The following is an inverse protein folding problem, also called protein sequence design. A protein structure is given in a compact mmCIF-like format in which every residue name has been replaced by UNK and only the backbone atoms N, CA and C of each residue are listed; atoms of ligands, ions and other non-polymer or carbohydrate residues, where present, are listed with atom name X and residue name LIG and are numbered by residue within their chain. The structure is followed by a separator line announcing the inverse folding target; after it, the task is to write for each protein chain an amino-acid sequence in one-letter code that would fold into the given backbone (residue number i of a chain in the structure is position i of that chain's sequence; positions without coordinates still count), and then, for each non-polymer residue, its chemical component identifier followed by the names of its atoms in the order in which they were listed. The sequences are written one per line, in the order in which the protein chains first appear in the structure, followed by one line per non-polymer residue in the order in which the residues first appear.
data_IF_047339150354
#
_entry.id   IF_047339150354
#
_cell.length_a   1.000
_cell.length_b   1.000
_cell.length_c   1.000
_cell.angle_alpha   90.00
_cell.angle_beta   90.00
_cell.angle_gamma   90.00
#
_symmetry.space_group_name_H-M   'P 1'
#
loop_
_entity.id
_entity.type
_entity.pdbx_description
1 polymer ?
#
# COMPACT_ATOMS: atom_id res chain seq x y z
N UNK A 1 -8.76 13.43 22.18
CA UNK A 1 -7.94 12.63 21.65
C UNK A 1 -8.66 11.49 21.15
N UNK A 2 -8.87 11.36 19.60
CA UNK A 2 -9.35 9.98 19.05
C UNK A 2 -9.12 8.80 19.57
N UNK A 3 -9.78 7.56 19.96
CA UNK A 3 -9.04 7.07 20.51
C UNK A 3 -8.95 5.87 19.10
N UNK A 4 -8.03 4.61 19.50
CA UNK A 4 -8.34 3.74 18.25
C UNK A 4 -9.67 3.62 17.86
N UNK A 5 -10.26 3.15 18.59
CA UNK A 5 -12.24 2.50 18.63
C UNK A 5 -12.72 3.91 17.84
N UNK A 6 -12.34 5.20 17.68
CA UNK A 6 -13.35 5.88 17.07
C UNK A 6 -12.56 5.85 15.22
N UNK A 7 -11.30 5.59 15.62
CA UNK A 7 -10.62 5.56 14.01
C UNK A 7 -11.35 4.83 12.83
N UNK A 8 -11.95 3.63 13.75
CA UNK A 8 -11.88 1.82 13.23
C UNK A 8 -13.72 2.21 12.85
N UNK A 9 -14.58 2.68 13.97
CA UNK A 9 -15.50 3.18 13.85
C UNK A 9 -16.02 4.09 12.30
N UNK A 10 -15.33 5.77 12.47
CA UNK A 10 -14.97 6.37 11.72
C UNK A 10 -15.09 5.69 10.37
N UNK A 11 -13.94 5.35 10.10
CA UNK A 11 -13.65 4.29 8.71
C UNK A 11 -14.95 3.66 8.35
N UNK A 12 -15.33 2.35 9.01
CA UNK A 12 -16.44 1.49 9.23
C UNK A 12 -17.86 2.74 8.53
N UNK A 13 -17.97 3.48 9.09
CA UNK A 13 -19.37 4.35 8.94
C UNK A 13 -18.98 4.71 7.34
N UNK A 14 -17.54 5.63 7.35
CA UNK A 14 -17.31 6.34 6.19
C UNK A 14 -17.18 5.43 4.84
N UNK A 15 -16.88 4.20 5.06
CA UNK A 15 -16.71 3.13 4.02
C UNK A 15 -17.83 2.54 3.46
N UNK A 16 -18.83 2.26 4.76
CA UNK A 16 -20.79 2.06 4.07
C UNK A 16 -20.89 2.82 3.49
N UNK A 17 -21.17 4.67 3.66
CA UNK A 17 -22.32 5.27 3.31
C UNK A 17 -21.49 5.53 2.02
N UNK A 18 -19.58 5.88 1.76
CA UNK A 18 -18.99 6.67 0.59
C UNK A 18 -18.23 5.70 -0.57
N UNK A 19 -17.84 4.34 0.27
CA UNK A 19 -17.00 3.80 -0.44
C UNK A 19 -17.81 2.28 -1.03
N UNK A 20 -18.52 1.50 -0.42
CA UNK A 20 -18.96 0.16 -0.35
C UNK A 20 -20.08 0.22 -1.67
N UNK A 21 -21.10 0.96 -1.34
CA UNK A 21 -21.99 1.31 -2.75
C UNK A 21 -21.24 1.37 -4.41
N UNK A 22 -20.51 2.29 -4.08
CA UNK A 22 -19.79 2.82 -5.60
C UNK A 22 -18.56 1.54 -5.70
N UNK A 23 -18.10 0.30 -5.20
CA UNK A 23 -16.89 -0.31 -5.30
C UNK A 23 -16.64 -1.08 -6.30
N UNK A 24 -18.19 -1.73 -7.02
CA UNK A 24 -18.12 -1.96 -8.35
C UNK A 24 -18.26 -0.95 -9.56
N UNK A 25 -18.73 0.26 -9.28
CA UNK A 25 -18.35 1.26 -10.15
C UNK A 25 -17.01 1.67 -10.35
N UNK A 26 -15.53 1.82 -9.90
CA UNK A 26 -14.52 1.83 -9.65
C UNK A 26 -14.15 1.16 -10.09
N UNK A 27 -14.22 -0.19 -9.89
CA UNK A 27 -13.95 -0.88 -10.71
C UNK A 27 -13.80 -1.55 -12.09
N UNK A 28 -15.93 -1.30 -12.62
CA UNK A 28 -15.74 -1.01 -14.11
C UNK A 28 -15.44 -0.23 -14.36
N UNK A 29 -15.33 0.95 -13.77
CA UNK A 29 -14.96 2.47 -14.83
C UNK A 29 -13.25 2.90 -14.45
N UNK A 30 -12.54 1.88 -14.00
CA UNK A 30 -11.01 1.65 -13.44
C UNK A 30 -10.83 2.67 -13.01
N UNK A 31 -11.89 3.39 -12.18
CA UNK A 31 -11.09 5.04 -11.59
C UNK A 31 -12.16 5.03 -10.12
N UNK A 32 -11.18 6.04 -9.50
CA UNK A 32 -11.84 6.56 -8.41
C UNK A 32 -11.80 8.00 -7.93
N UNK A 33 -13.18 8.51 -7.90
CA UNK A 33 -13.37 9.96 -8.28
C UNK A 33 -12.02 11.24 -7.30
N UNK A 34 -11.76 11.88 -7.52
CA UNK A 34 -10.75 12.76 -6.79
C UNK A 34 -11.63 13.53 -5.47
N UNK A 35 -12.70 13.33 -6.04
CA UNK A 35 -13.93 14.01 -4.80
C UNK A 35 -13.73 13.21 -3.26
N UNK A 36 -13.46 11.58 -3.84
CA UNK A 36 -13.68 11.15 -2.56
C UNK A 36 -12.28 10.88 -1.96
N UNK A 37 -11.34 11.17 -2.62
CA UNK A 37 -10.16 10.89 -1.79
C UNK A 37 -9.68 12.45 -0.85
N UNK A 38 -10.78 13.56 -1.56
CA UNK A 38 -11.02 14.72 -0.86
C UNK A 38 -11.93 14.66 0.17
N UNK A 39 -12.64 13.78 0.36
CA UNK A 39 -13.55 13.57 1.91
C UNK A 39 -12.67 12.68 2.57
N UNK A 40 -11.80 11.73 2.25
CA UNK A 40 -11.48 11.00 3.04
C UNK A 40 -9.92 11.76 3.73
N UNK A 41 -9.39 12.94 3.03
CA UNK A 41 -8.67 14.13 3.64
C UNK A 41 -9.75 15.06 4.53
N UNK A 42 -10.35 15.37 4.47
CA UNK A 42 -11.68 16.36 5.69
C UNK A 42 -11.66 15.16 6.60
N UNK A 43 -11.77 13.77 6.76
CA UNK A 43 -12.04 13.38 7.75
C UNK A 43 -11.05 12.68 8.04
N UNK A 44 -9.61 13.05 7.48
CA UNK A 44 -8.52 12.84 8.30
C UNK A 44 -7.59 11.54 8.25
N UNK A 45 -8.41 10.33 7.29
CA UNK A 45 -7.75 9.20 7.03
C UNK A 45 -5.96 9.36 6.36
N UNK A 46 -5.90 10.58 5.96
CA UNK A 46 -4.76 10.61 5.04
C UNK A 46 -3.57 11.72 5.85
N UNK A 47 -4.23 12.11 6.81
CA UNK A 47 -3.21 12.12 8.00
C UNK A 47 -2.45 11.02 9.16
N UNK A 48 -3.34 9.60 9.12
CA UNK A 48 -3.22 9.03 10.35
C UNK A 48 -1.82 9.04 10.69
N UNK A 49 -0.88 8.69 10.32
CA UNK A 49 0.89 8.71 10.19
C UNK A 49 1.71 9.88 9.93
N UNK A 50 0.92 11.47 9.97
CA UNK A 50 1.59 12.34 10.15
C UNK A 50 1.52 12.90 11.58
N UNK A 51 2.39 13.02 11.86
CA UNK A 51 2.82 13.68 13.21
C UNK A 51 1.87 14.87 13.54
N UNK A 52 0.90 15.37 14.88
CA UNK A 52 0.34 16.59 15.14
C UNK A 52 0.90 17.82 14.73
N UNK A 53 1.61 18.09 14.52
CA UNK A 53 2.32 19.40 14.20
C UNK A 53 2.22 19.98 13.44
N UNK A 54 2.56 18.80 11.76
CA UNK A 54 2.14 18.96 10.42
C UNK A 54 0.58 18.68 10.38
N UNK A 55 -0.50 18.84 11.39
CA UNK A 55 -1.77 18.37 11.12
C UNK A 55 -2.23 17.14 11.20
N UNK A 56 -1.43 15.98 11.26
CA UNK A 56 -1.99 14.83 10.71
C UNK A 56 -2.34 14.02 12.26
N UNK A 57 -2.48 13.18 12.51
CA UNK A 57 -3.41 12.37 14.17
C UNK A 57 -2.19 11.52 14.56
N UNK A 58 -1.22 11.25 14.23
CA UNK A 58 0.16 10.31 14.95
C UNK A 58 -0.86 8.99 15.31
N UNK A 59 -1.61 8.31 14.66
CA UNK A 59 -2.27 7.53 14.82
C UNK A 59 -1.40 6.14 15.41
N UNK A 60 -1.49 5.17 15.99
CA UNK A 60 -0.85 4.44 16.01
C UNK A 60 -0.39 2.96 15.04
N UNK A 61 0.04 2.41 14.37
CA UNK A 61 0.13 1.36 13.52
C UNK A 61 -1.22 0.31 13.49
N UNK A 62 -1.48 -0.07 14.67
CA UNK A 62 -2.57 -1.00 14.29
C UNK A 62 -3.66 -0.37 14.05
N UNK A 63 -4.10 0.90 15.28
CA UNK A 63 -5.73 1.96 14.23
C UNK A 63 -5.09 2.01 13.13
N UNK A 64 -4.04 2.29 12.54
CA UNK A 64 -3.73 2.19 10.70
C UNK A 64 -4.23 1.07 10.11
N UNK A 65 -3.82 0.01 10.72
CA UNK A 65 -3.90 -1.55 10.60
C UNK A 65 -5.67 -1.24 10.36
N UNK A 66 -6.32 -1.29 10.92
CA UNK A 66 -7.59 -1.59 11.35
C UNK A 66 -8.64 -0.60 10.67
N UNK A 67 -7.97 0.43 10.09
CA UNK A 67 -8.41 1.78 9.44
C UNK A 67 -8.36 0.89 7.47
N UNK A 68 -7.25 0.31 7.68
CA UNK A 68 -7.13 -0.25 6.27
C UNK A 68 -7.63 -1.60 5.94
N UNK A 69 -8.05 -2.45 6.57
CA UNK A 69 -8.70 -2.99 7.21
C UNK A 69 -10.21 -3.07 6.69
N UNK A 70 -11.46 -2.39 7.25
CA UNK A 70 -12.51 -1.41 6.74
C UNK A 70 -12.10 -0.91 5.34
N UNK A 71 -11.22 -0.10 4.73
CA UNK A 71 -11.50 0.34 3.30
C UNK A 71 -11.37 -0.85 2.48
N UNK A 72 -10.48 -1.88 2.94
CA UNK A 72 -10.10 -3.04 1.66
C UNK A 72 -11.25 -3.71 1.52
N UNK A 73 -12.12 -3.97 3.00
CA UNK A 73 -13.09 -5.15 2.97
C UNK A 73 -14.14 -4.34 1.87
N UNK A 74 -14.43 -2.89 2.12
CA UNK A 74 -15.48 -2.16 0.98
C UNK A 74 -14.97 -1.56 -0.21
N UNK A 75 -13.68 -1.27 -0.59
CA UNK A 75 -12.71 -1.92 -2.05
C UNK A 75 -11.10 -1.53 -1.32
N UNK A 76 -10.53 -2.80 -2.16
CA UNK A 76 -9.25 -2.85 -2.40
C UNK A 76 -8.35 -1.40 -3.06
N UNK A 77 -8.70 -0.96 -3.80
CA UNK A 77 -8.33 -0.25 -4.58
C UNK A 77 -8.64 1.04 -4.18
N UNK A 78 -9.30 1.56 -3.10
CA UNK A 78 -9.17 2.64 -2.08
C UNK A 78 -8.44 2.59 -1.62
N UNK A 79 -8.05 1.48 -0.29
CA UNK A 79 -7.51 1.22 0.81
C UNK A 79 -5.99 1.04 -0.08
N UNK A 80 -5.20 0.74 -1.33
CA UNK A 80 -4.04 0.45 -1.67
C UNK A 80 -3.84 1.89 -1.56
N UNK A 81 -4.71 2.86 -2.45
CA UNK A 81 -3.93 4.35 -2.39
C UNK A 81 -3.54 4.87 -1.18
N UNK A 82 -4.91 4.91 -0.05
CA UNK A 82 -4.69 4.93 0.70
C UNK A 82 -3.04 4.44 1.47
N UNK A 83 -3.08 2.97 1.57
CA UNK A 83 -2.02 2.60 2.35
C UNK A 83 -0.53 3.11 1.53
N UNK A 84 -0.45 3.32 0.43
CA UNK A 84 1.00 3.62 -0.71
C UNK A 84 1.42 5.37 -0.06
N UNK A 85 -0.07 6.32 0.68
CA UNK A 85 0.13 7.48 0.72
C UNK A 85 0.67 7.56 2.54
N UNK A 86 -0.07 6.53 3.08
CA UNK A 86 0.56 7.08 4.76
C UNK A 86 1.61 5.65 4.89
N UNK A 87 2.12 4.81 4.30
CA UNK A 87 2.99 3.98 4.99
C UNK A 87 4.37 3.75 3.41
N UNK A 88 4.06 4.40 2.87
CA UNK A 88 5.70 4.42 2.04
C UNK A 88 5.84 5.69 1.02
N UNK A 89 4.70 6.74 1.32
CA UNK A 89 5.28 7.93 0.75
C UNK A 89 5.31 8.94 2.29
N UNK A 90 3.95 9.01 2.69
CA UNK A 90 3.92 9.87 4.25
C UNK A 90 5.09 9.85 5.14
N UNK A 91 5.11 8.27 5.61
CA UNK A 91 6.06 7.67 6.63
C UNK A 91 7.70 8.24 6.68
N UNK A 92 8.03 7.69 5.05
CA UNK A 92 9.69 8.09 4.93
C UNK A 92 9.75 9.68 5.00
N UNK A 93 8.84 10.24 4.41
CA UNK A 93 8.99 11.72 4.73
C UNK A 93 8.80 12.35 5.73
N UNK A 94 7.97 11.90 7.00
CA UNK A 94 8.38 11.76 8.48
C UNK A 94 9.75 11.33 9.21
N UNK A 95 10.18 10.49 8.86
CA UNK A 95 11.14 9.57 9.00
C UNK A 95 12.36 10.57 9.00
N UNK A 96 12.66 10.46 7.56
CA UNK A 96 13.98 11.19 6.65
C UNK A 96 13.94 12.46 6.58
N UNK A 97 12.85 13.32 6.06
CA UNK A 97 12.68 14.56 5.83
C UNK A 97 13.22 15.54 7.05
N UNK A 98 13.94 16.65 6.37
CA UNK A 98 14.49 18.01 7.22
C UNK A 98 13.10 18.80 7.32
N UNK A 99 13.46 19.57 8.48
CA UNK A 99 12.40 20.33 8.52
C UNK A 99 11.49 20.99 7.56
N UNK A 100 12.55 21.73 6.58
CA UNK A 100 12.08 22.27 5.28
C UNK A 100 10.89 21.30 4.57
N UNK A 101 11.30 20.29 4.27
CA UNK A 101 10.62 19.29 3.66
C UNK A 101 9.58 18.42 4.34
N UNK A 102 10.03 18.55 5.89
CA UNK A 102 8.35 17.77 6.54
C UNK A 102 7.47 19.35 6.55
N UNK A 103 7.90 20.53 6.65
CA UNK A 103 6.49 21.78 6.53
C UNK A 103 6.18 21.70 5.25
N UNK A 104 6.95 21.69 4.22
CA UNK A 104 6.64 21.71 2.69
C UNK A 104 5.37 20.48 2.47
N UNK A 105 5.62 19.83 2.97
CA UNK A 105 5.00 18.38 2.38
C UNK A 105 3.45 18.14 3.29
N UNK A 106 4.37 17.49 4.34
CA UNK A 106 3.22 16.64 4.82
C UNK A 106 1.96 17.51 5.85
N UNK A 107 1.93 19.33 5.65
CA UNK A 107 0.20 19.30 6.25
C UNK A 107 -0.53 19.44 5.35
N UNK A 108 -0.17 19.65 3.96
CA UNK A 108 -1.25 19.50 2.92
C UNK A 108 -1.42 17.53 2.17
N UNK A 109 -0.65 17.11 2.77
CA UNK A 109 -0.62 15.69 2.63
C UNK A 109 -1.70 14.80 3.80
N UNK A 110 -1.59 15.77 5.44
CA UNK A 110 -2.54 15.28 5.95
C UNK A 110 -3.90 15.49 5.78
N UNK A 111 -4.15 16.67 4.97
CA UNK A 111 -5.19 17.20 4.33
C UNK A 111 -5.95 16.42 3.55
N UNK A 112 -5.25 15.75 2.90
CA UNK A 112 -5.56 15.12 1.41
C UNK A 112 -5.37 16.20 0.05
N UNK A 113 -4.92 17.39 0.24
CA UNK A 113 -4.63 18.18 -0.62
C UNK A 113 -3.92 17.64 -1.46
N UNK A 114 -2.50 16.95 -1.11
CA UNK A 114 -1.76 16.01 -2.23
C UNK A 114 -1.56 15.00 -1.74
N UNK A 115 -1.39 14.36 -2.36
CA UNK A 115 -1.39 12.98 -2.24
C UNK A 115 0.52 12.50 -2.43
N UNK A 116 0.47 11.06 -1.98
CA UNK A 116 2.22 10.65 -2.26
C UNK A 116 2.02 9.73 -3.25
N UNK A 117 3.21 9.21 -4.22
CA UNK A 117 3.85 7.81 -4.72
C UNK A 117 4.74 7.60 -4.27
N UNK A 118 5.66 6.30 -4.57
CA UNK A 118 6.15 5.46 -4.42
C UNK A 118 7.08 4.92 -5.57
N UNK A 119 8.12 5.19 -6.17
CA UNK A 119 8.59 5.23 -7.00
C UNK A 119 9.76 4.36 -7.49
N UNK A 120 9.86 3.10 -6.93
CA UNK A 120 11.18 2.19 -6.50
C UNK A 120 11.44 1.33 -7.67
N UNK A 121 10.27 0.56 -8.26
CA UNK A 121 10.33 -0.51 -9.07
C UNK A 121 10.48 -0.25 -10.91
N UNK A 122 11.06 -0.81 -11.72
CA UNK A 122 11.26 -0.16 -12.76
C UNK A 122 10.79 -1.71 -13.96
N UNK A 123 10.88 -1.29 -15.31
CA UNK A 123 10.32 -2.21 -15.97
C UNK A 123 11.45 -3.80 -16.05
N UNK A 124 12.60 -3.50 -15.45
CA UNK A 124 13.69 -4.44 -15.24
C UNK A 124 13.75 -4.99 -14.23
N UNK A 125 13.40 -4.06 -12.89
CA UNK A 125 13.64 -4.77 -11.84
C UNK A 125 12.60 -4.10 -10.91
N UNK A 126 11.99 -5.25 -10.24
CA UNK A 126 10.98 -5.18 -8.99
C UNK A 126 11.38 -6.12 -7.95
N UNK A 127 11.29 -7.45 -7.53
CA UNK A 127 11.99 -7.91 -6.39
C UNK A 127 13.50 -7.50 -6.09
N UNK A 128 14.34 -7.49 -7.40
CA UNK A 128 15.45 -7.53 -7.26
C UNK A 128 16.02 -5.31 -7.02
N UNK A 129 15.34 -5.12 -6.03
CA UNK A 129 15.02 -3.67 -5.82
C UNK A 129 16.66 -2.73 -5.74
N UNK A 130 17.64 -3.20 -5.73
CA UNK A 130 19.33 -3.03 -5.42
C UNK A 130 19.90 -2.50 -6.94
N UNK A 131 19.35 -2.91 -7.57
CA UNK A 131 19.36 -2.88 -9.34
C UNK A 131 19.11 -2.12 -9.55
N UNK A 132 18.37 -1.09 -9.11
CA UNK A 132 17.66 -0.27 -10.61
C UNK A 132 18.68 0.89 -11.21
N UNK A 133 18.30 0.73 -12.17
CA UNK A 133 18.71 1.39 -13.30
C UNK A 133 18.45 3.18 -13.60
N UNK A 134 17.40 3.56 -13.35
CA UNK A 134 16.98 4.86 -13.19
C UNK A 134 18.10 5.93 -12.59
N UNK A 135 19.40 6.58 -13.32
CA UNK A 135 20.19 7.39 -12.84
C UNK A 135 19.90 8.88 -12.28
N UNK A 136 20.53 9.35 -11.58
CA UNK A 136 20.93 10.49 -11.24
C UNK A 136 22.10 10.98 -11.15
N UNK A 137 22.41 12.03 -11.79
CA UNK A 137 24.17 12.87 -12.07
C UNK A 137 23.93 14.21 -11.11
N UNK A 138 24.83 14.37 -10.73
CA UNK A 138 25.28 16.11 -10.26
C UNK A 138 25.06 17.36 -11.56
N UNK A 139 24.32 18.10 -11.23
CA UNK A 139 24.73 18.97 -12.48
C UNK A 139 24.38 20.74 -11.73
N UNK A 140 25.83 20.84 -11.08
CA UNK A 140 26.16 22.43 -10.40
C UNK A 140 25.07 21.91 -9.16
N UNK A 141 24.14 22.85 -8.57
CA UNK A 141 23.78 23.01 -7.34
C UNK A 141 22.24 22.09 -7.55
N UNK A 142 22.14 21.09 -8.79
CA UNK A 142 21.05 20.51 -8.84
C UNK A 142 21.31 18.72 -9.28
N UNK A 143 20.54 17.99 -9.52
CA UNK A 143 20.45 16.33 -9.76
C UNK A 143 19.53 16.41 -11.12
N UNK A 144 20.65 16.25 -11.97
CA UNK A 144 19.47 15.65 -13.23
C UNK A 144 19.46 14.10 -13.20
N UNK A 145 17.98 13.60 -13.28
CA UNK A 145 17.70 12.33 -13.00
C UNK A 145 16.84 11.10 -14.55
N UNK A 146 17.33 10.81 -15.08
CA UNK A 146 16.66 10.31 -16.13
C UNK A 146 16.63 8.36 -15.93
N UNK A 147 15.34 7.45 -16.55
CA UNK A 147 15.11 6.63 -16.31
C UNK A 147 13.48 6.64 -16.31
N UNK A 148 13.16 5.29 -16.01
CA UNK A 148 11.13 4.86 -15.91
C UNK A 148 11.31 4.39 -15.05
N UNK A 149 10.07 4.69 -14.09
CA UNK A 149 9.29 3.52 -13.23
C UNK A 149 8.16 2.96 -13.75
N UNK A 150 7.62 1.90 -13.15
CA UNK A 150 6.31 1.41 -13.48
C UNK A 150 6.00 0.64 -12.66
N UNK A 151 4.70 0.53 -12.24
CA UNK A 151 3.51 -0.16 -11.23
C UNK A 151 3.55 0.66 -10.39
N UNK A 152 3.39 2.41 -10.06
CA UNK A 152 3.48 3.36 -9.28
C UNK A 152 1.90 3.40 -9.19
N UNK A 153 1.37 3.16 -7.94
CA UNK A 153 0.34 3.37 -7.20
C UNK A 153 0.26 4.80 -6.58
N UNK A 154 -1.18 5.30 -6.88
CA UNK A 154 -1.22 6.92 -6.96
C UNK A 154 -0.50 7.42 -8.01
N UNK A 155 0.51 7.47 -8.74
CA UNK A 155 1.75 7.89 -9.85
C UNK A 155 0.87 9.03 -10.64
N UNK A 156 -0.02 9.13 -11.47
CA UNK A 156 -0.61 9.53 -12.21
C UNK A 156 -1.91 10.84 -11.37
N UNK A 157 -1.98 11.00 -9.68
CA UNK A 157 -2.76 11.39 -8.92
C UNK A 157 -1.34 12.64 -7.69
N UNK A 158 -0.74 11.78 -7.50
CA UNK A 158 0.23 12.45 -6.75
C UNK A 158 0.92 13.66 -7.12
N UNK A 159 0.98 14.68 -5.87
CA UNK A 159 1.52 16.06 -5.92
C UNK A 159 3.15 16.08 -5.85
N UNK A 160 3.43 14.84 -4.78
CA UNK A 160 5.02 14.87 -4.61
C UNK A 160 5.10 13.06 -4.56
N UNK A 161 6.29 12.56 -5.21
CA UNK A 161 6.86 11.17 -5.81
C UNK A 161 7.88 11.00 -5.09
N UNK A 162 8.22 9.79 -4.27
CA UNK A 162 9.51 9.41 -4.21
C UNK A 162 10.40 8.64 -5.05
N UNK A 163 11.20 9.04 -5.79
CA UNK A 163 11.66 8.70 -6.57
C UNK A 163 13.02 7.98 -6.34
N UNK A 164 13.51 6.60 -6.37
CA UNK A 164 14.57 6.31 -6.50
C UNK A 164 15.46 6.14 -7.45
N UNK A 165 16.78 6.30 -7.25
CA UNK A 165 17.61 7.01 -8.22
C UNK A 165 19.44 6.49 -7.97
N UNK A 166 19.70 5.98 -9.13
CA UNK A 166 21.22 5.35 -8.43
C UNK A 166 22.42 6.54 -9.39
N UNK A 167 23.34 6.70 -8.24
CA UNK A 167 24.55 7.61 -9.38
C UNK A 167 25.13 6.52 -10.03
N UNK A 168 25.71 5.51 -9.51
CA UNK A 168 26.03 3.87 -10.12
C UNK A 168 25.87 2.93 -9.57
N UNK A 169 24.90 1.91 -10.80
CA UNK A 169 24.43 0.85 -10.66
C UNK A 169 25.60 -0.01 -10.35
N UNK A 170 26.55 0.04 -10.70
CA UNK A 170 27.76 -1.40 -10.06
C UNK A 170 27.94 -1.55 -8.58
N UNK A 171 27.46 -0.23 -7.77
CA UNK A 171 27.83 -0.20 -6.17
C UNK A 171 26.74 -0.87 -5.43
N UNK A 172 25.61 -0.94 -6.37
CA UNK A 172 24.43 -2.01 -6.26
C UNK A 172 23.28 -0.70 -5.09
N UNK A 173 23.14 -1.17 -4.10
CA UNK A 173 22.27 -0.79 -2.57
C UNK A 173 22.90 0.72 -2.55
N UNK A 174 23.83 0.86 -2.72
CA UNK A 174 24.87 1.79 -2.06
C UNK A 174 25.13 2.95 -2.79
N UNK A 175 24.63 2.57 -4.03
CA UNK A 175 24.70 4.28 -4.84
C UNK A 175 22.88 4.67 -4.90
N UNK A 176 22.04 3.95 -4.45
CA UNK A 176 20.80 4.38 -4.29
C UNK A 176 20.45 5.51 -3.39
N UNK A 177 19.75 6.86 -4.11
CA UNK A 177 19.34 7.98 -3.72
C UNK A 177 17.55 7.42 -3.44
N UNK A 178 16.91 8.89 -2.45
CA UNK A 178 15.68 9.04 -2.68
C UNK A 178 15.30 10.41 -2.65
N UNK A 179 14.42 11.44 -4.29
CA UNK A 179 14.34 12.28 -4.03
C UNK A 179 13.10 12.41 -4.26
N UNK A 180 12.35 13.77 -3.71
CA UNK A 180 11.08 14.08 -3.47
C UNK A 180 10.70 14.98 -4.83
N UNK A 181 9.93 14.62 -5.76
CA UNK A 181 9.77 15.27 -7.14
C UNK A 181 8.25 15.47 -7.20
N UNK A 182 8.41 17.12 -7.07
CA UNK A 182 6.91 17.69 -7.69
C UNK A 182 6.73 17.37 -8.65
N UNK A 183 5.21 17.00 -9.03
CA UNK A 183 4.35 16.87 -10.40
C UNK A 183 4.30 18.71 -10.72
N UNK A 184 4.55 18.23 -12.00
CA UNK A 184 5.19 19.60 -12.95
C UNK A 184 6.61 19.83 -12.84
N UNK A 185 7.79 19.02 -12.26
CA UNK A 185 8.89 19.06 -12.58
C UNK A 185 9.18 18.77 -14.18
N UNK A 186 9.89 19.77 -14.48
CA UNK A 186 10.20 19.91 -16.10
C UNK A 186 11.03 18.12 -15.84
N UNK A 187 10.77 17.99 -17.19
CA UNK A 187 11.22 16.02 -17.79
C UNK A 187 10.46 15.04 -16.86
N UNK A 188 9.93 14.92 -15.96
CA UNK A 188 8.71 14.12 -15.39
C UNK A 188 7.37 14.44 -15.71
N UNK A 189 7.35 12.91 -16.18
CA UNK A 189 5.72 12.64 -16.90
C UNK A 189 5.17 11.58 -16.37
N UNK A 190 3.65 11.24 -16.11
CA UNK A 190 3.08 9.93 -16.38
C UNK A 190 3.05 9.44 -17.33
N UNK A 191 2.98 8.60 -17.47
CA UNK A 191 1.34 7.41 -18.47
C UNK A 191 0.26 7.50 -18.49
N UNK A 192 -0.60 6.68 -18.99
CA UNK A 192 -1.57 6.51 -18.99
C UNK A 192 -1.94 5.43 -17.70
N UNK A 193 -2.98 5.05 -17.48
CA UNK A 193 -3.93 4.65 -16.07
C UNK A 193 -3.25 2.74 -16.62
N UNK A 194 -2.74 1.79 -15.74
CA UNK A 194 -2.04 0.55 -16.67
C UNK A 194 -3.41 -0.06 -16.00
N UNK A 195 -3.91 -0.67 -17.35
CA UNK A 195 -5.27 -1.89 -17.18
C UNK A 195 -4.60 -2.94 -16.52
N UNK A 196 -5.58 -3.32 -15.36
CA UNK A 196 -5.09 -4.54 -14.51
C UNK A 196 -6.47 -5.66 -14.46
N UNK A 197 -5.90 -7.03 -14.09
CA UNK A 197 -6.79 -7.94 -13.46
C UNK A 197 -7.64 -7.35 -12.56
N UNK A 198 -6.88 -6.92 -11.31
CA UNK A 198 -7.83 -6.56 -10.19
C UNK A 198 -6.98 -5.33 -9.81
N UNK A 199 -7.29 -4.34 -8.60
CA UNK A 199 -7.68 -3.14 -8.18
C UNK A 199 -7.90 -2.04 -9.48
N UNK A 200 -8.60 -2.64 -9.96
CA UNK A 200 -8.85 -1.35 -11.21
C UNK A 200 -8.87 -0.35 -11.19
N UNK A 201 -9.73 0.00 -10.40
CA UNK A 201 -9.79 2.01 -9.45
C UNK A 201 -8.47 2.39 -8.91
N UNK A 202 -7.57 1.46 -8.49
CA UNK A 202 -6.23 2.19 -8.01
C UNK A 202 -5.76 2.88 -8.80
N UNK A 203 -5.63 3.92 -9.43
CA UNK A 203 -4.43 4.67 -10.16
C UNK A 203 -2.92 4.23 -10.30
N UNK A 204 -2.38 3.34 -11.42
CA UNK A 204 -1.22 2.95 -11.09
C UNK A 204 -0.57 3.09 -12.70
N UNK A 205 0.30 3.88 -12.74
CA UNK A 205 1.13 4.50 -14.51
C UNK A 205 2.37 3.72 -14.29
N UNK A 206 2.83 4.57 -15.46
CA UNK A 206 4.17 4.55 -15.18
C UNK A 206 4.88 5.56 -15.40
N UNK A 207 5.68 6.36 -14.86
CA UNK A 207 6.52 7.46 -14.92
C UNK A 207 8.24 7.48 -15.69
N UNK A 208 7.78 8.40 -16.56
CA UNK A 208 9.03 8.83 -17.21
C UNK A 208 9.90 10.16 -16.42
N UNK A 209 11.27 10.27 -16.63
CA UNK A 209 12.20 11.05 -16.20
C UNK A 209 13.23 11.47 -17.35
N UNK A 210 13.30 11.80 -17.70
CA UNK A 210 13.73 12.70 -18.94
C UNK A 210 14.47 14.15 -19.13
N UNK A 211 16.07 14.00 -18.24
CA UNK A 211 16.47 15.14 -18.00
C UNK A 211 15.40 15.80 -16.81
N UNK A 212 14.79 14.97 -15.74
CA UNK A 212 14.34 15.55 -15.07
C UNK A 212 15.36 16.53 -13.88
N UNK A 213 15.30 17.57 -13.56
CA UNK A 213 15.75 18.61 -12.90
C UNK A 213 15.81 18.65 -11.48
N UNK A 214 15.95 18.33 -10.36
CA UNK A 214 15.59 18.47 -9.06
C UNK A 214 16.57 19.24 -8.28
N UNK A 215 16.31 19.72 -7.33
CA UNK A 215 17.20 20.70 -6.72
C UNK A 215 17.87 19.94 -5.54
N UNK A 216 19.28 20.10 -4.90
CA UNK A 216 20.10 19.49 -3.93
C UNK A 216 18.62 19.33 -2.41
N UNK A 217 17.51 20.15 -2.34
CA UNK A 217 16.76 19.89 -1.23
C UNK A 217 15.81 19.09 -1.47
N UNK A 218 15.44 18.70 -2.70
CA UNK A 218 14.42 17.23 -3.04
C UNK A 218 15.37 15.97 -2.75
N UNK A 219 16.51 15.90 -2.36
CA UNK A 219 17.30 14.56 -1.96
C UNK A 219 16.69 14.68 -0.35
N UNK A 220 15.93 12.69 -0.18
CA UNK A 220 15.59 12.48 1.16
C UNK A 220 16.20 11.80 1.84
N UNK A 221 16.66 12.47 2.88
CA UNK A 221 18.19 11.77 3.94
C UNK A 221 19.23 12.19 3.39
N UNK A 222 20.13 11.37 2.94
CA UNK A 222 21.74 11.79 2.38
C UNK A 222 21.64 11.05 1.42
N UNK A 223 22.97 11.36 0.82
CA UNK A 223 23.08 10.81 -0.51
C UNK A 223 23.57 8.80 -0.42
N UNK A 224 23.20 8.60 -1.41
CA UNK A 224 23.22 6.87 -0.89
C UNK A 224 22.64 6.10 0.16
N UNK A 225 21.58 6.71 1.14
CA UNK A 225 20.70 6.88 1.85
C UNK A 225 19.11 5.87 1.20
N UNK A 226 18.77 6.26 -0.21
CA UNK A 226 17.95 5.73 -0.64
C UNK A 226 17.18 4.32 -0.30
N UNK A 227 18.53 3.27 -0.46
CA UNK A 227 17.79 1.81 -0.22
C UNK A 227 17.51 1.75 1.12
N UNK A 228 17.97 2.09 2.58
CA UNK A 228 17.58 1.96 3.74
C UNK A 228 16.32 3.06 3.63
N UNK A 229 15.81 4.43 3.13
CA UNK A 229 14.66 4.68 3.40
C UNK A 229 13.75 3.52 2.26
N UNK A 230 13.77 2.92 1.46
CA UNK A 230 12.77 2.15 0.81
C UNK A 230 12.77 1.13 1.67
N UNK A 231 13.91 0.49 2.30
CA UNK A 231 13.71 -0.74 3.16
C UNK A 231 12.82 -0.84 4.26
N UNK A 232 13.19 0.74 5.15
CA UNK A 232 12.35 0.95 6.14
C UNK A 232 10.42 1.33 5.64
N UNK A 233 10.46 2.01 4.55
CA UNK A 233 9.30 2.36 4.09
C UNK A 233 8.35 0.87 3.79
N UNK A 234 8.73 -0.02 3.42
CA UNK A 234 8.29 -1.31 3.05
C UNK A 234 8.31 -2.55 4.12
N UNK A 235 9.15 -2.06 4.99
CA UNK A 235 8.30 -3.06 6.40
C UNK A 235 7.41 -2.16 6.88
N UNK A 236 7.29 -0.86 7.33
CA UNK A 236 6.06 -0.42 7.33
C UNK A 236 4.56 -0.85 6.65
N UNK A 237 4.96 -0.79 5.20
CA UNK A 237 3.69 -1.12 3.81
C UNK A 237 3.19 -2.40 4.41
N UNK A 238 3.96 -3.62 4.58
CA UNK A 238 3.72 -4.99 5.01
C UNK A 238 2.75 -5.31 5.79
N UNK A 239 2.76 -4.18 7.02
CA UNK A 239 1.79 -4.49 7.83
C UNK A 239 0.57 -3.96 6.90
N UNK A 240 0.53 -2.91 6.20
CA UNK A 240 -0.24 -2.31 6.24
C UNK A 240 -1.37 -2.99 4.86
N UNK A 241 -0.03 -3.73 4.12
CA UNK A 241 -0.77 -4.77 2.89
C UNK A 241 -1.57 -5.94 3.80
N UNK A 242 -0.99 -6.44 4.82
CA UNK A 242 -1.64 -7.40 6.22
C UNK A 242 -2.68 -7.06 6.15
N UNK A 243 -3.14 -5.70 6.38
CA UNK A 243 -4.63 -5.02 7.00
C UNK A 243 -5.76 -5.16 5.81
N UNK A 244 -4.91 -4.61 4.61
CA UNK A 244 -5.47 -5.15 3.19
C UNK A 244 -5.80 -6.30 3.07
N UNK A 245 -5.17 -7.20 3.49
CA UNK A 245 -5.75 -8.55 2.65
C UNK A 245 -6.42 -9.16 3.85
N UNK A 246 -6.18 -8.85 5.21
CA UNK A 246 -7.43 -9.03 5.95
C UNK A 246 -8.78 -8.46 5.75
N UNK A 247 -9.13 -7.32 5.43
CA UNK A 247 -10.29 -6.68 4.97
C UNK A 247 -10.85 -7.70 3.82
N UNK A 248 -10.31 -8.04 2.81
CA UNK A 248 -10.53 -8.63 1.38
C UNK A 248 -11.30 -9.88 1.86
N UNK A 249 -10.31 -10.76 2.86
CA UNK A 249 -10.36 -11.90 3.22
C UNK A 249 -11.91 -12.38 4.03
N UNK A 250 -11.75 -10.78 4.99
CA UNK A 250 -12.99 -10.95 5.55
C UNK A 250 -14.45 -10.08 5.11
N UNK A 251 -14.43 -9.40 3.68
CA UNK A 251 -15.12 -9.70 2.99
C UNK A 251 -15.81 -10.70 2.46
N UNK A 252 -14.73 -11.43 1.94
CA UNK A 252 -15.02 -12.58 1.14
C UNK A 252 -15.67 -13.74 1.89
N UNK A 253 -15.41 -13.58 3.17
CA UNK A 253 -15.77 -14.75 4.48
C UNK A 253 -17.59 -14.36 4.25
N UNK A 254 -17.83 -12.76 4.53
CA UNK A 254 -19.08 -12.30 4.89
C UNK A 254 -20.00 -12.94 3.23
N UNK A 255 -19.07 -12.85 1.82
CA UNK A 255 -19.91 -13.39 0.99
C UNK A 255 -20.27 -14.87 1.37
N UNK A 256 -19.86 -15.67 1.98
CA UNK A 256 -19.91 -16.69 2.10
C UNK A 256 -21.13 -16.92 3.26
N UNK A 257 -21.28 -16.32 3.90
CA UNK A 257 -21.95 -16.29 5.20
C UNK A 257 -23.23 -15.78 4.51
N UNK A 258 -23.63 -15.40 3.60
CA UNK A 258 -24.57 -15.07 2.49
C UNK A 258 -25.47 -16.15 2.63
N UNK A 259 -24.45 -16.89 1.93
CA UNK A 259 -25.13 -18.24 1.28
C UNK A 259 -24.86 -19.69 2.00
N UNK A 260 -24.38 -19.49 3.00
CA UNK A 260 -24.17 -20.66 3.50
C UNK A 260 -25.34 -20.99 5.01
N UNK A 261 -25.91 -21.73 5.03
CA UNK A 261 -26.95 -22.29 6.05
C UNK A 261 -26.96 -23.07 6.75
N UNK A 262 -27.84 -23.76 7.77
CA UNK A 262 -27.94 -24.60 8.61
C UNK A 262 -28.00 -25.68 7.91
N UNK A 263 -28.63 -25.78 6.46
CA UNK A 263 -29.27 -26.78 5.98
C UNK A 263 -28.68 -27.10 4.60
N UNK A 264 -27.36 -26.17 4.61
CA UNK A 264 -26.12 -26.24 3.56
C UNK A 264 -25.37 -27.74 3.78
N UNK A 265 -25.32 -28.47 2.67
CA UNK A 265 -24.48 -29.17 2.16
C UNK A 265 -22.95 -29.01 3.38
N UNK A 266 -22.55 -30.16 4.06
CA UNK A 266 -21.45 -30.01 4.76
C UNK A 266 -20.20 -29.79 4.47
N UNK A 267 -19.74 -29.93 3.36
CA UNK A 267 -18.51 -29.20 2.86
C UNK A 267 -18.43 -27.79 2.61
N UNK A 268 -20.00 -27.02 2.80
CA UNK A 268 -19.73 -26.14 2.67
C UNK A 268 -19.62 -24.77 4.11
N UNK A 269 -20.37 -25.74 5.36
CA UNK A 269 -19.83 -25.32 6.58
C UNK A 269 -18.55 -25.63 6.59
N UNK A 270 -17.42 -26.71 6.04
CA UNK A 270 -16.39 -27.12 6.43
C UNK A 270 -15.09 -25.75 5.52
N UNK A 271 -15.47 -25.11 4.23
CA UNK A 271 -15.21 -24.08 3.51
C UNK A 271 -15.19 -23.35 4.26
N UNK A 272 -16.60 -22.75 4.83
CA UNK A 272 -16.83 -21.54 5.77
C UNK A 272 -15.32 -21.55 6.81
N UNK A 273 -15.89 -22.62 7.71
CA UNK A 273 -15.03 -22.39 8.95
C UNK A 273 -13.40 -22.42 8.41
N UNK A 274 -13.32 -23.49 7.71
CA UNK A 274 -11.45 -22.92 6.84
C UNK A 274 -11.22 -21.60 6.35
N UNK A 275 -11.99 -20.81 6.18
CA UNK A 275 -12.33 -19.44 5.70
C UNK A 275 -11.80 -18.75 6.76
N UNK A 276 -12.93 -18.68 7.78
CA UNK A 276 -12.78 -18.36 9.01
C UNK A 276 -11.28 -18.70 9.85
N UNK A 277 -11.10 -19.61 10.03
CA UNK A 277 -9.40 -19.94 10.52
C UNK A 277 -8.35 -19.05 9.77
N UNK A 278 -8.78 -18.96 8.47
CA UNK A 278 -7.99 -17.96 7.88
C UNK A 278 -7.39 -16.37 8.18
N UNK A 279 -8.78 -16.18 8.21
CA UNK A 279 -9.10 -14.68 8.39
C UNK A 279 -8.46 -14.16 10.21
N UNK A 280 -9.11 -15.33 11.25
CA UNK A 280 -8.47 -15.19 12.35
C UNK A 280 -7.04 -15.16 13.10
N UNK A 281 -5.97 -15.92 12.02
CA UNK A 281 -4.75 -16.34 11.72
C UNK A 281 -4.37 -14.81 11.15
N UNK A 282 -4.89 -14.58 10.03
CA UNK A 282 -4.00 -13.22 9.50
C UNK A 282 -4.31 -11.82 10.39
N UNK A 283 -5.55 -11.86 11.09
CA UNK A 283 -5.69 -10.96 12.20
C UNK A 283 -4.43 -11.14 13.20
N UNK A 284 -4.56 -11.95 13.72
CA UNK A 284 -3.36 -12.08 15.35
C UNK A 284 -2.20 -11.91 14.54
N UNK A 285 -1.81 -12.11 13.36
CA UNK A 285 -0.26 -12.10 12.34
C UNK A 285 -0.20 -10.59 12.47
N UNK A 286 -1.21 -10.00 11.80
CA UNK A 286 -1.25 -8.15 11.51
C UNK A 286 -0.97 -7.59 12.96
N UNK A 287 -2.04 -7.98 13.97
CA UNK A 287 -1.69 -6.92 14.95
C UNK A 287 -0.83 -7.17 16.14
N UNK A 288 -0.18 -8.44 15.85
CA UNK A 288 0.97 -8.55 16.69
C UNK A 288 2.30 -7.88 15.92
N UNK A 289 2.50 -8.11 14.80
CA UNK A 289 3.43 -6.85 13.53
C UNK A 289 3.00 -5.36 14.16
N UNK A 290 1.80 -4.79 14.01
CA UNK A 290 1.40 -3.75 14.53
C UNK A 290 1.68 -3.29 15.67
N UNK A 291 1.93 -3.96 17.01
CA UNK A 291 1.80 -3.67 18.48
C UNK A 291 3.01 -4.50 18.77
N UNK A 292 4.69 -4.71 17.56
CA UNK A 292 6.02 -4.60 17.94
C UNK A 292 6.23 -3.67 17.53
N UNK A 293 6.14 -3.16 16.35
CA UNK A 293 6.00 -1.25 15.63
C UNK A 293 5.65 -0.67 16.77
N UNK A 294 4.61 -0.46 17.46
CA UNK A 294 3.91 0.68 18.20
C UNK A 294 4.85 0.50 19.64
N UNK A 295 5.05 -0.49 19.97
CA UNK A 295 6.21 -0.81 21.22
C UNK A 295 7.76 -0.07 20.51
N UNK A 296 8.10 0.16 19.79
CA UNK A 296 9.28 0.35 19.29
C UNK A 296 10.16 -0.85 19.25
N UNK A 297 10.06 -1.81 19.26
CA UNK A 297 10.72 -3.07 19.01
C UNK A 297 10.59 -3.77 17.11
N UNK A 298 11.75 -4.70 17.40
CA UNK A 298 11.77 -5.39 15.86
C UNK A 298 10.88 -5.58 15.51
N UNK A 299 9.71 -5.61 14.63
CA UNK A 299 8.88 -5.83 13.92
C UNK A 299 9.09 -6.49 12.25
N UNK A 300 10.58 -6.51 11.89
CA UNK A 300 10.70 -7.11 10.17
C UNK A 300 10.29 -8.26 9.88
N UNK A 301 10.69 -9.53 10.90
CA UNK A 301 10.22 -10.86 10.59
C UNK A 301 8.36 -10.85 11.29
N UNK A 302 8.09 -10.30 11.78
CA UNK A 302 6.27 -10.49 12.30
C UNK A 302 5.76 -9.49 11.14
N UNK A 303 5.94 -8.35 10.29
CA UNK A 303 5.80 -8.05 9.31
C UNK A 303 5.35 -8.86 8.26
N UNK A 304 6.59 -9.55 8.03
CA UNK A 304 6.93 -10.64 6.52
C UNK A 304 6.01 -11.73 6.95
N UNK A 305 5.63 -12.11 7.80
CA UNK A 305 5.08 -13.46 8.05
C UNK A 305 3.65 -13.17 8.51
N UNK A 306 3.04 -11.99 8.80
CA UNK A 306 1.89 -11.01 8.57
C UNK A 306 1.45 -10.95 6.98
N UNK A 307 2.37 -10.42 6.31
CA UNK A 307 2.47 -10.38 5.30
C UNK A 307 1.94 -11.57 4.10
N UNK A 308 3.12 -12.64 4.45
CA UNK A 308 2.59 -13.58 3.52
C UNK A 308 1.64 -14.58 4.00
N UNK A 309 0.99 -14.74 5.38
CA UNK A 309 0.07 -15.50 5.60
C UNK A 309 -1.12 -14.91 5.13
N UNK A 310 -1.65 -13.49 5.52
CA UNK A 310 -2.72 -12.57 4.70
C UNK A 310 -2.84 -12.54 3.83
N UNK A 311 -1.79 -12.25 2.91
CA UNK A 311 -1.95 -12.02 1.59
C UNK A 311 -2.65 -13.57 0.41
N UNK A 312 -2.18 -14.61 1.15
CA UNK A 312 -2.15 -16.40 0.57
C UNK A 312 -3.64 -16.33 1.31
N UNK A 313 -4.22 -16.46 2.32
CA UNK A 313 -5.54 -16.62 2.82
C UNK A 313 -5.90 -15.83 2.26
N UNK A 314 -6.03 -14.55 2.02
CA UNK A 314 -7.07 -13.29 1.78
C UNK A 314 -7.41 -13.91 0.09
N UNK A 315 -6.63 -14.67 -0.85
CA UNK A 315 -6.52 -15.21 -2.17
C UNK A 315 -7.21 -16.38 -1.99
N UNK A 316 -6.99 -17.33 -1.27
CA UNK A 316 -7.61 -18.71 -0.51
C UNK A 316 -9.16 -18.54 -0.69
N UNK A 317 -9.59 -17.35 0.60
CA UNK A 317 -10.84 -16.99 0.99
C UNK A 317 -11.59 -16.41 0.03
N UNK A 318 -11.03 -15.93 -0.77
CA UNK A 318 -11.61 -15.17 -2.10
C UNK A 318 -11.91 -16.02 -3.11
N UNK A 319 -11.22 -17.18 -3.03
CA UNK A 319 -11.92 -17.98 -4.30
C UNK A 319 -12.52 -18.98 -3.64
N UNK A 320 -12.72 -19.55 -2.32
CA UNK A 320 -13.62 -20.34 -2.09
C UNK A 320 -14.89 -19.17 -2.16
N UNK A 321 -14.94 -18.07 -1.64
CA UNK A 321 -16.22 -17.38 -1.57
C UNK A 321 -16.84 -17.22 -2.80
N UNK A 322 -16.20 -17.51 -4.21
CA UNK A 322 -16.83 -17.49 -5.71
C UNK A 322 -17.30 -18.79 -5.70
N UNK A 323 -16.38 -20.31 -5.22
CA UNK A 323 -16.78 -21.00 -5.41
C UNK A 323 -18.25 -21.43 -4.95
N UNK A 324 -18.65 -20.88 -3.71
CA UNK A 324 -19.60 -21.01 -2.50
C UNK A 324 -21.21 -20.48 -3.32
N UNK A 325 -20.83 -19.03 -3.82
CA UNK A 325 -21.62 -18.09 -4.50
C UNK A 325 -22.07 -18.76 -5.55
N UNK A 326 -21.54 -19.50 -6.67
CA UNK A 326 -21.46 -20.35 -7.83
C UNK A 326 -21.78 -18.90 -8.56
N UNK A 327 -22.35 -19.24 -9.99
CA UNK A 327 -22.67 -18.46 -10.71
C UNK A 327 -22.91 -17.01 -10.95
N UNK A 328 -23.52 -16.85 -9.22
CA UNK A 328 -23.75 -15.38 -9.10
C UNK A 328 -22.40 -15.01 -8.99
N UNK A 329 -21.93 -15.36 -7.85
CA UNK A 329 -20.42 -14.73 -7.72
C UNK A 329 -19.31 -14.90 -8.48
N UNK A 330 -19.73 -14.80 -9.82
CA UNK A 330 -18.72 -15.32 -11.12
C UNK A 330 -19.22 -14.38 -11.73
N UNK A 331 -20.91 -13.29 -11.60
CA UNK A 331 -20.92 -12.00 -12.71
C UNK A 331 -20.05 -10.96 -12.42
N UNK A 332 -19.95 -10.65 -13.50
CA UNK A 332 -19.13 -9.44 -13.38
C UNK A 332 -19.93 -8.19 -12.78
N UNK A 333 -18.93 -7.45 -11.41
CA UNK A 333 -19.20 -6.52 -10.58
C UNK A 333 -20.04 -7.03 -9.42
N UNK A 334 -20.02 -8.49 -9.25
CA UNK A 334 -20.20 -9.33 -8.35
C UNK A 334 -19.10 -8.93 -7.17
N UNK A 335 -19.32 -8.83 -5.77
CA UNK A 335 -18.24 -8.94 -4.86
C UNK A 335 -17.45 -9.84 -4.53
N UNK A 336 -17.98 -11.17 -4.65
CA UNK A 336 -17.15 -12.17 -4.52
C UNK A 336 -16.01 -12.63 -5.90
N UNK A 337 -16.66 -12.24 -7.00
CA UNK A 337 -15.67 -12.42 -8.22
C UNK A 337 -14.25 -10.76 -8.30
N UNK A 338 -14.76 -9.31 -8.06
CA UNK A 338 -14.11 -8.55 -7.42
C UNK A 338 -13.10 -8.77 -6.39
N UNK A 339 -13.50 -9.03 -4.94
CA UNK A 339 -12.67 -9.70 -4.45
C UNK A 339 -11.51 -10.79 -4.83
N UNK A 340 -11.92 -11.50 -5.33
CA UNK A 340 -10.82 -13.08 -6.24
C UNK A 340 -10.19 -12.24 -6.87
N UNK A 341 -10.32 -11.20 -8.18
CA UNK A 341 -9.75 -10.51 -8.71
C UNK A 341 -8.27 -9.73 -8.13
N UNK A 342 -9.28 -8.43 -7.13
CA UNK A 342 -8.83 -7.68 -6.11
C UNK A 342 -7.14 -8.43 -5.33
N UNK A 343 -7.66 -9.48 -4.55
CA UNK A 343 -6.72 -10.74 -3.78
C UNK A 343 -5.33 -11.24 -4.22
N UNK A 344 -5.48 -11.18 -5.86
CA UNK A 344 -3.94 -11.89 -6.35
C UNK A 344 -2.94 -10.71 -6.57
N UNK A 345 -3.36 -9.63 -6.25
CA UNK A 345 -1.90 -8.25 -6.43
C UNK A 345 -1.39 -8.43 -4.88
N UNK A 346 -2.02 -8.93 -4.05
CA UNK A 346 -1.43 -8.92 -2.59
C UNK A 346 -0.36 -9.93 -2.32
N UNK A 347 -0.25 -10.77 -3.25
CA UNK A 347 0.70 -11.92 -2.89
C UNK A 347 1.85 -11.45 -3.71
N UNK A 348 1.69 -10.10 -4.47
CA UNK A 348 2.67 -9.40 -5.24
C UNK A 348 3.07 -7.95 -4.83
N UNK A 349 2.79 -7.13 -4.47
CA UNK A 349 2.81 -6.38 -3.99
C UNK A 349 3.73 -5.73 -2.47
N UNK A 350 4.55 -5.07 -2.48
CA UNK A 350 5.42 -5.18 -1.03
C UNK A 350 6.26 -6.02 -1.04
N UNK A 351 6.81 -6.70 -1.89
CA UNK A 351 7.69 -8.04 -1.68
C UNK A 351 6.61 -8.81 -1.82
N UNK A 352 7.27 -9.92 -3.29
CA UNK A 352 5.94 -10.83 -3.35
C UNK A 352 6.53 -11.92 -2.35
N UNK A 353 5.79 -12.90 -2.40
CA UNK A 353 5.05 -14.71 -1.72
C UNK A 353 7.09 -14.84 -1.50
N UNK A 354 7.53 -15.37 -2.51
CA UNK A 354 9.11 -15.51 -2.61
C UNK A 354 9.81 -14.71 -1.45
N UNK A 355 9.95 -13.48 -1.72
CA UNK A 355 10.95 -12.52 -1.23
C UNK A 355 10.03 -12.48 0.33
N UNK A 356 9.45 -12.97 0.61
CA UNK A 356 8.67 -13.19 2.29
C UNK A 356 9.51 -14.42 2.40
N UNK A 357 9.29 -15.27 2.04
CA UNK A 357 9.58 -16.81 2.38
C UNK A 357 11.38 -16.48 2.40
N UNK A 358 12.25 -15.68 1.38
CA UNK A 358 13.27 -15.75 1.13
C UNK A 358 14.02 -14.73 2.75
N UNK A 359 13.65 -13.80 3.34
CA UNK A 359 13.53 -13.22 4.08
C UNK A 359 13.06 -13.63 5.66
N UNK A 360 12.26 -14.87 5.91
CA UNK A 360 11.89 -15.27 6.92
C UNK A 360 13.15 -16.30 6.77
N UNK A 361 13.68 -17.29 6.05
CA UNK A 361 13.71 -18.70 5.96
C UNK A 361 15.41 -17.83 6.11
N UNK A 362 16.07 -16.94 5.29
CA UNK A 362 17.32 -16.48 6.11
C UNK A 362 17.35 -15.67 7.38
N UNK A 363 16.18 -15.56 8.05
CA UNK A 363 16.91 -14.75 9.51
C UNK A 363 16.43 -16.02 10.10
N UNK A 364 15.72 -17.09 10.18
CA UNK A 364 15.90 -18.29 10.51
C UNK A 364 17.16 -19.01 11.01
N UNK A 365 17.77 -19.21 9.56
CA UNK A 365 19.22 -19.73 9.43
C UNK A 365 20.05 -19.35 10.04
N UNK A 366 20.01 -17.92 10.24
CA UNK A 366 20.87 -17.06 11.16
C UNK A 366 21.16 -17.33 12.38
N UNK A 367 19.75 -17.72 13.17
CA UNK A 367 19.75 -17.88 14.38
C UNK A 367 19.74 -19.08 14.82
N UNK A 368 20.40 -20.07 14.22
CA UNK A 368 20.37 -21.29 14.59
C UNK A 368 22.06 -21.26 14.59
#
# INVERSE_FOLDING_TARGET
MTSEEDWVQRAHLFCLEKVLPHAARFDLEEDIPQALLREMGKEGFLGLTIPREYGGSAASTLAIGHVLEEFAGASLAVATGLAVHLSVASAPIVRWGNTTQKEKYLPSMARGEWLGAFALTEPATGSDSQHITTRYTKDGDRYRIDGSKTFITNGGLAQVVLVFATHNPSVGSRGISCFLVDKGTPGFSDSRHLSKLGLRGSQTNELLLDGCHVTKEAMLGREGDGFKVAMTALEGGRVGISACSLGVARAALGCMREVVRDESAEWMKVALARSYVDVEAAQALMERAANLKDSGRDYGMAASAAKLFASQAAFRVASRAVDLTGMEGTKRGATAERLFRDSRVLTIVEGTTEIQEMILGRSLARRA
#
